data_IF_927135683193
#
_entry.id   IF_927135683193
#
_cell.length_a   1.000
_cell.length_b   1.000
_cell.length_c   1.000
_cell.angle_alpha   90.00
_cell.angle_beta   90.00
_cell.angle_gamma   90.00
#
_symmetry.space_group_name_H-M   'P 1'
#
loop_
_entity.id
_entity.type
_entity.pdbx_description
1 polymer ?
#
# COMPACT_ATOMS: atom_id res chain seq x y z
N UNK A 1 -33.77 37.56 -27.26
CA UNK A 1 -33.49 36.88 -27.57
C UNK A 1 -32.73 35.91 -26.41
N UNK A 2 -32.76 34.64 -25.86
CA UNK A 2 -32.23 33.83 -24.96
C UNK A 2 -30.87 33.80 -24.99
N UNK A 3 -29.80 34.24 -23.96
CA UNK A 3 -28.69 34.03 -23.66
C UNK A 3 -28.05 32.62 -23.57
N UNK A 4 -27.48 31.93 -24.66
CA UNK A 4 -26.97 30.82 -24.22
C UNK A 4 -25.65 29.94 -22.84
N UNK A 5 -26.53 29.81 -21.95
CA UNK A 5 -25.62 29.30 -20.44
C UNK A 5 -24.42 28.31 -21.38
N UNK A 6 -23.23 28.85 -21.33
CA UNK A 6 -21.95 28.05 -21.76
C UNK A 6 -21.82 27.27 -20.63
N UNK A 7 -21.39 25.96 -21.26
CA UNK A 7 -20.94 25.02 -19.78
C UNK A 7 -19.62 25.24 -19.40
N UNK A 8 -20.28 25.02 -18.14
CA UNK A 8 -19.39 25.28 -16.94
C UNK A 8 -17.73 24.08 -17.69
N UNK A 9 -16.89 24.96 -17.55
CA UNK A 9 -15.19 24.01 -17.54
C UNK A 9 -15.36 23.12 -16.30
N UNK A 10 -15.35 21.92 -16.70
CA UNK A 10 -15.09 20.85 -15.57
C UNK A 10 -13.80 21.02 -15.43
N UNK A 11 -13.41 20.84 -13.70
CA UNK A 11 -12.38 20.74 -13.38
C UNK A 11 -11.47 19.55 -13.78
N UNK A 12 -10.10 19.54 -14.13
CA UNK A 12 -9.09 18.45 -14.56
C UNK A 12 -9.27 18.04 -13.53
N UNK A 13 -9.79 16.37 -13.58
CA UNK A 13 -9.31 15.44 -12.83
C UNK A 13 -7.69 15.66 -12.73
N UNK A 14 -7.24 15.14 -10.91
CA UNK A 14 -5.78 14.89 -11.11
C UNK A 14 -5.38 13.63 -11.70
N UNK A 15 -4.79 14.08 -12.82
CA UNK A 15 -3.78 13.10 -13.74
C UNK A 15 -2.78 12.17 -13.16
N UNK A 16 -3.46 11.10 -12.41
CA UNK A 16 -2.47 9.98 -12.56
C UNK A 16 -1.57 9.75 -13.66
N UNK A 17 -1.11 9.63 -14.12
CA UNK A 17 0.10 9.14 -15.24
C UNK A 17 -0.79 7.90 -15.47
N UNK A 18 -0.95 7.32 -16.41
CA UNK A 18 -0.89 5.84 -17.08
C UNK A 18 0.01 5.31 -16.93
N UNK A 19 0.24 4.08 -15.89
CA UNK A 19 1.54 3.59 -16.22
C UNK A 19 2.36 3.40 -17.65
N UNK A 20 3.71 3.11 -17.32
CA UNK A 20 4.25 3.10 -18.62
C UNK A 20 3.88 1.82 -19.38
N UNK A 21 3.57 1.53 -20.67
CA UNK A 21 3.53 0.81 -21.18
C UNK A 21 4.72 -0.71 -21.34
N UNK A 22 5.61 -0.79 -20.56
CA UNK A 22 6.66 -1.35 -20.40
C UNK A 22 6.60 -1.74 -18.74
N UNK A 23 5.54 -2.21 -18.91
CA UNK A 23 4.87 -2.92 -17.12
C UNK A 23 5.51 -4.03 -16.43
N UNK A 24 6.71 -3.85 -16.03
CA UNK A 24 6.12 -5.56 -15.44
C UNK A 24 4.95 -5.19 -14.65
N UNK A 25 4.30 -6.70 -14.60
CA UNK A 25 3.13 -6.67 -13.58
C UNK A 25 3.79 -7.25 -12.25
N UNK A 26 3.22 -7.10 -11.35
CA UNK A 26 3.73 -8.00 -10.15
C UNK A 26 2.18 -8.64 -9.36
N UNK A 27 2.34 -9.22 -8.50
CA UNK A 27 1.14 -9.46 -7.58
C UNK A 27 1.28 -9.26 -6.45
N UNK A 28 0.18 -9.00 -5.52
CA UNK A 28 -0.02 -9.01 -3.94
C UNK A 28 -1.04 -9.55 -3.80
N UNK A 29 -1.25 -10.37 -2.47
CA UNK A 29 -2.17 -10.67 -1.87
C UNK A 29 -3.21 -9.42 -1.22
N UNK A 30 -4.12 -9.31 -1.45
CA UNK A 30 -4.92 -8.37 -0.51
C UNK A 30 -5.20 -9.16 0.55
N UNK A 31 -4.95 -7.58 1.82
CA UNK A 31 -4.72 -7.79 3.19
C UNK A 31 -5.96 -8.16 3.98
N UNK A 32 -7.14 -7.56 3.40
CA UNK A 32 -8.66 -7.71 3.99
C UNK A 32 -9.63 -9.15 3.16
N UNK A 33 -9.20 -9.20 1.77
CA UNK A 33 -9.64 -10.68 1.45
C UNK A 33 -9.09 -11.52 0.66
N UNK A 34 -8.00 -11.53 0.97
CA UNK A 34 -6.70 -12.34 0.10
C UNK A 34 -6.76 -12.55 -0.71
N UNK A 35 -7.54 -11.70 -1.84
CA UNK A 35 -7.74 -12.42 -3.20
C UNK A 35 -5.90 -11.59 -3.89
N UNK A 36 -5.65 -12.11 -5.23
CA UNK A 36 -4.29 -12.10 -5.68
C UNK A 36 -4.88 -10.84 -6.54
N UNK A 37 -4.29 -9.52 -6.46
CA UNK A 37 -4.14 -8.53 -6.84
C UNK A 37 -2.92 -8.52 -8.01
N UNK A 38 -3.06 -7.71 -9.27
CA UNK A 38 -2.06 -7.71 -10.42
C UNK A 38 -2.09 -6.10 -10.39
N UNK A 39 -0.62 -5.90 -10.19
CA UNK A 39 -0.66 -4.30 -10.50
C UNK A 39 0.83 -4.11 -10.97
N UNK A 40 0.84 -3.17 -11.78
CA UNK A 40 2.11 -2.50 -12.12
C UNK A 40 3.36 -2.35 -11.53
N UNK A 41 4.31 -3.03 -11.59
CA UNK A 41 5.51 -2.41 -10.87
C UNK A 41 5.87 -1.10 -11.09
N UNK A 42 5.88 -0.21 -9.27
CA UNK A 42 6.20 0.89 -9.48
C UNK A 42 5.17 1.96 -8.78
N UNK A 43 4.07 1.05 -8.36
CA UNK A 43 3.01 1.06 -7.90
C UNK A 43 3.03 1.31 -6.51
N UNK A 44 2.89 2.09 -5.61
CA UNK A 44 3.11 2.16 -3.74
C UNK A 44 1.82 1.36 -2.96
N UNK A 45 0.67 1.40 -3.60
CA UNK A 45 -0.52 1.28 -3.10
C UNK A 45 -1.67 0.99 -4.41
N UNK A 46 -2.24 -0.54 -4.01
CA UNK A 46 -3.16 -1.10 -4.85
C UNK A 46 -4.22 -1.64 -4.03
N UNK A 47 -5.81 -0.80 -4.28
CA UNK A 47 -6.92 -0.89 -4.17
C UNK A 47 -7.43 -2.18 -4.34
N UNK A 48 -8.14 -2.69 -3.47
CA UNK A 48 -8.42 -4.42 -4.07
C UNK A 48 -10.21 -3.87 -4.75
N UNK A 49 -10.45 -4.12 -5.62
CA UNK A 49 -11.57 -4.36 -6.48
C UNK A 49 -12.62 -5.11 -5.56
N UNK A 50 -12.41 -5.74 -4.86
CA UNK A 50 -13.37 -6.54 -4.11
C UNK A 50 -14.17 -5.86 -3.10
N UNK A 51 -12.82 -5.97 -1.78
CA UNK A 51 -13.12 -5.39 -0.81
C UNK A 51 -12.88 -4.42 -0.53
N UNK A 52 -12.56 -3.20 -1.69
CA UNK A 52 -12.07 -1.64 -1.75
C UNK A 52 -10.98 -1.32 -0.52
N UNK A 53 -10.29 -2.38 0.01
CA UNK A 53 -8.88 -2.62 1.27
C UNK A 53 -7.93 -2.05 0.32
N UNK A 54 -6.90 -0.90 0.77
CA UNK A 54 -5.77 -0.46 -0.07
C UNK A 54 -4.51 -0.88 0.71
N UNK A 55 -3.98 -1.91 0.09
CA UNK A 55 -2.79 -2.19 0.06
C UNK A 55 -1.52 -1.97 -0.21
N UNK A 56 -0.83 -1.55 1.14
CA UNK A 56 0.88 -0.83 0.47
C UNK A 56 1.62 -1.56 -0.20
N UNK A 57 2.53 -1.57 -1.19
CA UNK A 57 2.92 -2.16 -2.15
C UNK A 57 4.99 -2.06 -0.97
N UNK A 58 4.98 -2.83 -0.41
CA UNK A 58 6.64 -2.52 -0.02
C UNK A 58 7.32 -2.41 -1.43
N UNK A 59 8.53 -1.27 -1.55
CA UNK A 59 9.35 -0.76 -2.34
C UNK A 59 10.00 -1.62 -2.81
N UNK A 60 10.46 -1.95 -4.40
CA UNK A 60 11.74 -2.61 -4.43
C UNK A 60 12.50 -2.60 -4.20
N UNK A 61 13.50 -3.22 -2.87
CA UNK A 61 14.22 -3.17 -2.11
C UNK A 61 14.10 -3.10 -0.26
N UNK A 62 12.97 -3.48 0.07
CA UNK A 62 12.56 -3.08 1.04
C UNK A 62 13.39 -4.29 2.47
N UNK A 63 14.10 -4.29 2.03
CA UNK A 63 14.85 -4.84 3.31
C UNK A 63 14.16 -5.61 4.74
N UNK A 64 13.76 -6.76 4.69
CA UNK A 64 13.32 -6.96 5.93
C UNK A 64 14.04 -7.42 7.49
N UNK A 65 13.78 -6.87 8.59
CA UNK A 65 14.44 -7.07 9.39
C UNK A 65 13.35 -7.70 10.95
N UNK A 66 13.98 -8.19 11.22
CA UNK A 66 13.60 -9.07 12.59
C UNK A 66 13.80 -8.19 14.12
N UNK A 67 12.35 -8.91 14.86
CA UNK A 67 12.69 -8.17 16.10
C UNK A 67 12.03 -9.31 17.27
N UNK A 68 12.35 -9.18 18.40
CA UNK A 68 11.06 -9.60 19.47
C UNK A 68 10.69 -8.98 19.86
N UNK A 69 9.19 -9.68 19.56
CA UNK A 69 8.05 -9.25 20.76
C UNK A 69 8.61 -9.08 22.00
N UNK A 70 8.21 -7.51 22.88
CA UNK A 70 8.18 -7.68 24.31
C UNK A 70 7.54 -8.29 25.19
N UNK A 71 6.39 -8.49 24.28
CA UNK A 71 4.78 -8.81 25.42
C UNK A 71 4.64 -10.58 24.99
N UNK A 72 5.09 -10.94 24.20
CA UNK A 72 5.08 -12.58 23.94
C UNK A 72 6.24 -12.92 23.22
N UNK A 73 7.34 -12.69 22.98
CA UNK A 73 8.53 -13.45 22.51
C UNK A 73 8.71 -13.84 21.53
N UNK A 74 7.67 -13.50 20.63
CA UNK A 74 7.64 -14.03 19.15
C UNK A 74 8.00 -13.37 18.18
N UNK A 75 9.09 -13.92 17.04
CA UNK A 75 9.64 -13.61 16.25
C UNK A 75 8.75 -12.68 15.11
N UNK A 76 8.86 -10.99 15.12
CA UNK A 76 8.38 -10.54 14.13
C UNK A 76 9.22 -10.11 12.90
N UNK A 77 8.72 -10.27 12.07
CA UNK A 77 9.97 -9.98 10.47
C UNK A 77 8.77 -8.29 10.17
N UNK A 78 9.50 -6.96 10.19
CA UNK A 78 8.92 -5.95 9.58
C UNK A 78 9.99 -5.20 8.46
N UNK A 79 9.16 -4.39 8.02
CA UNK A 79 10.49 -3.81 6.90
C UNK A 79 10.96 -2.85 7.43
N UNK A 80 12.63 -2.93 7.31
CA UNK A 80 13.71 -1.52 7.90
C UNK A 80 12.74 -0.42 7.66
N UNK A 81 12.76 0.66 8.36
CA UNK A 81 12.37 1.55 8.33
C UNK A 81 11.01 1.50 8.95
N UNK A 82 10.15 1.16 9.28
CA UNK A 82 8.87 0.99 10.30
C UNK A 82 9.46 1.32 11.50
N UNK A 83 9.05 2.20 12.28
CA UNK A 83 9.16 2.99 13.80
C UNK A 83 8.22 1.94 14.39
N UNK A 84 7.36 1.40 14.33
CA UNK A 84 6.73 0.67 15.24
C UNK A 84 5.87 -0.85 13.88
N UNK A 85 5.92 -1.96 15.01
CA UNK A 85 5.27 -3.39 14.80
C UNK A 85 4.54 -3.06 15.81
N UNK A 86 3.21 -3.89 15.18
CA UNK A 86 2.36 -4.80 15.91
C UNK A 86 2.48 -5.97 16.18
N UNK A 87 2.35 -6.81 17.19
CA UNK A 87 2.46 -8.10 16.84
C UNK A 87 1.20 -8.34 16.40
N UNK A 88 1.42 -9.81 15.98
CA UNK A 88 -0.28 -10.50 15.91
C UNK A 88 -0.42 -11.16 16.40
N UNK A 89 0.57 -11.94 17.18
CA UNK A 89 -0.02 -12.57 18.55
C UNK A 89 -0.87 -11.80 19.41
N UNK A 90 0.10 -11.22 20.38
CA UNK A 90 -0.52 -10.35 21.38
C UNK A 90 -0.98 -9.04 21.19
N UNK A 91 -0.71 -8.78 20.17
CA UNK A 91 -1.22 -7.18 19.72
C UNK A 91 -0.47 -5.94 20.66
N UNK A 92 0.96 -6.30 21.14
CA UNK A 92 1.87 -6.15 21.71
C UNK A 92 2.15 -4.37 20.50
N UNK A 93 2.55 -3.81 20.60
CA UNK A 93 3.13 -2.42 19.72
C UNK A 93 4.49 -2.76 20.10
N UNK A 94 5.49 -3.01 19.07
CA UNK A 94 6.76 -2.80 19.31
C UNK A 94 7.60 -1.96 19.02
N UNK A 95 8.33 -0.90 19.61
CA UNK A 95 9.38 0.08 18.77
C UNK A 95 10.32 -0.79 17.85
N UNK A 96 10.63 -0.29 16.76
CA UNK A 96 11.14 -0.61 15.95
C UNK A 96 12.87 0.57 15.74
N UNK A 97 13.49 0.08 16.61
CA UNK A 97 14.67 1.06 16.75
C UNK A 97 15.71 0.62 15.76
N UNK A 98 15.99 1.02 14.42
CA UNK A 98 16.76 1.19 13.75
C UNK A 98 17.80 1.99 15.00
N UNK A 99 18.64 1.57 15.29
CA UNK A 99 20.14 2.55 16.03
C UNK A 99 21.00 2.16 15.13
#
# INVERSE_FOLDING_TARGET
MPVPLAPYPTPPAPYTPPPPANAAQSQLVCSGCRNLLLYPVGATSVCCAVCNAVTAVPPPGTEMAQLVCGGCHTLLMYIRGATSVQCSCCHTVNLALEG
#
